data_IF_737867711835
#
_entry.id   IF_737867711835
#
_cell.length_a   1.000
_cell.length_b   1.000
_cell.length_c   1.000
_cell.angle_alpha   90.00
_cell.angle_beta   90.00
_cell.angle_gamma   90.00
#
_symmetry.space_group_name_H-M   'P 1'
#
loop_
_entity.id
_entity.type
_entity.pdbx_description
1 polymer ?
#
# COMPACT_ATOMS: atom_id res chain seq x y z
N UNK A 1 -9.63 -1.09 34.41
CA UNK A 1 -8.91 0.03 33.30
C UNK A 1 -9.15 -1.15 31.91
N UNK A 2 -9.85 -0.63 31.20
CA UNK A 2 -9.85 -1.29 29.84
C UNK A 2 -9.13 -0.20 29.02
N UNK A 3 -7.92 -0.86 28.56
CA UNK A 3 -6.93 -0.59 27.86
C UNK A 3 -7.27 -0.59 26.45
N UNK A 4 -7.88 0.61 25.71
CA UNK A 4 -8.64 0.29 23.99
C UNK A 4 -7.11 0.63 23.54
N UNK A 5 -6.55 -0.52 23.31
CA UNK A 5 -5.77 -0.64 21.64
C UNK A 5 -6.00 0.13 20.85
N UNK A 6 -6.51 1.67 20.25
CA UNK A 6 -6.58 1.90 18.81
C UNK A 6 -5.90 1.25 18.01
N UNK A 7 -6.05 0.73 17.08
CA UNK A 7 -5.54 -0.39 16.11
C UNK A 7 -5.48 0.91 14.61
N UNK A 8 -4.96 1.78 14.70
CA UNK A 8 -5.17 3.38 13.59
C UNK A 8 -3.70 3.40 13.09
N UNK A 9 -2.27 3.00 13.54
CA UNK A 9 -1.35 3.31 12.84
C UNK A 9 -0.81 2.89 11.21
N UNK A 10 -1.42 2.11 10.75
CA UNK A 10 -1.09 1.77 9.33
C UNK A 10 -2.04 2.33 8.02
N UNK A 11 -3.11 2.65 8.83
CA UNK A 11 -4.18 3.20 7.39
C UNK A 11 -3.29 5.09 7.99
N UNK A 12 -2.71 5.39 8.68
CA UNK A 12 -1.69 7.01 8.26
C UNK A 12 -0.88 7.43 7.39
N UNK A 13 -0.19 6.24 7.25
CA UNK A 13 0.99 6.22 6.74
C UNK A 13 0.19 6.44 5.19
N UNK A 14 -0.19 5.47 4.75
CA UNK A 14 -0.38 5.75 3.27
C UNK A 14 -1.35 7.45 2.97
N UNK A 15 -2.18 7.84 3.64
CA UNK A 15 -2.69 8.90 3.69
C UNK A 15 -1.51 10.16 3.78
N UNK A 16 -0.41 10.26 4.56
CA UNK A 16 0.60 11.03 4.55
C UNK A 16 1.46 10.77 3.38
N UNK A 17 1.83 9.78 2.62
CA UNK A 17 2.92 9.60 1.93
C UNK A 17 3.20 10.50 0.67
N UNK A 18 1.53 10.81 0.09
CA UNK A 18 2.09 11.78 -1.23
C UNK A 18 2.25 13.19 -0.46
N UNK A 19 2.29 13.66 0.49
CA UNK A 19 2.16 15.12 1.32
C UNK A 19 3.81 14.64 1.66
N UNK A 20 4.24 14.16 2.39
CA UNK A 20 5.76 13.33 2.50
C UNK A 20 6.29 14.11 1.78
N UNK A 21 6.28 13.50 0.31
CA UNK A 21 7.12 13.53 -0.83
C UNK A 21 6.81 15.32 -1.20
N UNK A 22 5.68 15.69 -1.23
CA UNK A 22 5.17 17.34 -1.55
C UNK A 22 6.33 18.07 -0.26
N UNK A 23 5.98 17.89 1.09
CA UNK A 23 6.75 18.46 1.55
C UNK A 23 8.46 18.72 1.91
N UNK A 24 8.96 17.95 1.15
CA UNK A 24 10.19 17.07 0.56
C UNK A 24 10.59 18.23 -0.13
N UNK A 25 9.93 18.73 -1.07
CA UNK A 25 10.40 19.09 -2.83
C UNK A 25 9.51 20.41 -2.65
N UNK A 26 10.32 21.96 -3.01
CA UNK A 26 9.86 23.50 -2.46
C UNK A 26 8.62 23.23 -3.54
N UNK A 27 8.79 23.07 -4.79
CA UNK A 27 7.80 23.61 -5.91
C UNK A 27 6.33 23.31 -5.48
N UNK A 28 6.21 21.96 -4.36
CA UNK A 28 5.01 21.31 -4.14
C UNK A 28 4.85 22.56 -2.47
N UNK A 29 5.90 21.89 -1.29
CA UNK A 29 5.77 22.76 -0.47
C UNK A 29 5.79 24.13 -0.28
N UNK A 30 5.55 24.74 -1.21
CA UNK A 30 5.62 26.46 -1.20
C UNK A 30 4.03 26.63 -1.19
N UNK A 31 4.12 25.66 -2.16
CA UNK A 31 2.60 26.06 -2.97
C UNK A 31 1.38 25.60 -1.63
N UNK A 32 0.07 26.67 -2.83
CA UNK A 32 -1.47 26.44 -1.97
C UNK A 32 -2.01 24.98 -2.18
N UNK A 33 -1.10 24.12 -3.32
CA UNK A 33 -2.01 22.85 -3.02
C UNK A 33 -1.90 21.80 -2.19
N UNK A 34 -0.74 21.42 -2.32
CA UNK A 34 -0.15 19.99 -1.41
C UNK A 34 -0.30 18.67 -2.47
N UNK A 35 -0.48 17.94 -1.76
CA UNK A 35 -0.51 16.49 -2.79
C UNK A 35 -0.65 15.69 -1.96
N UNK A 36 -1.76 14.29 -2.17
CA UNK A 36 -2.17 13.53 -1.77
C UNK A 36 -3.01 12.54 -2.52
N UNK A 37 -3.01 11.52 -2.08
CA UNK A 37 -3.50 10.00 -2.83
C UNK A 37 -5.11 10.59 -2.97
N UNK A 38 -5.20 10.36 -4.66
CA UNK A 38 -6.32 9.93 -5.15
C UNK A 38 -6.92 8.79 -5.20
N UNK A 39 -8.47 8.97 -5.38
CA UNK A 39 -8.87 8.12 -5.54
C UNK A 39 -8.66 6.84 -6.83
N UNK A 40 -7.77 7.16 -7.85
CA UNK A 40 -7.44 6.03 -8.84
C UNK A 40 -5.79 5.69 -8.42
N UNK A 41 -5.23 5.78 -7.01
CA UNK A 41 -4.12 5.17 -6.73
C UNK A 41 -2.65 6.14 -6.84
N UNK A 42 -2.92 7.46 -7.35
CA UNK A 42 -1.79 8.10 -7.57
C UNK A 42 -1.69 9.27 -6.76
N UNK A 43 -0.61 9.91 -6.62
CA UNK A 43 -0.07 11.16 -6.14
C UNK A 43 -1.17 12.44 -6.64
N UNK A 44 -1.63 13.51 -6.28
CA UNK A 44 -1.86 14.68 -6.89
C UNK A 44 -0.78 15.55 -7.28
N UNK A 45 -0.73 15.63 -8.61
CA UNK A 45 0.31 16.76 -9.07
C UNK A 45 1.86 16.47 -9.51
N UNK A 46 1.93 15.13 -8.54
CA UNK A 46 3.37 14.63 -8.97
C UNK A 46 3.76 13.56 -9.67
N UNK A 47 4.72 13.78 -9.98
CA UNK A 47 5.01 13.00 -11.32
C UNK A 47 6.66 12.18 -11.35
N UNK A 48 7.00 11.59 -11.81
CA UNK A 48 8.81 10.88 -12.08
C UNK A 48 9.11 11.86 -12.47
N UNK A 49 10.17 12.85 -12.02
CA UNK A 49 11.35 13.25 -13.09
C UNK A 49 12.64 13.27 -12.61
N UNK A 50 13.40 12.61 -13.91
CA UNK A 50 14.82 12.37 -14.14
C UNK A 50 15.50 11.37 -12.49
N UNK A 51 15.80 11.60 -11.63
CA UNK A 51 16.20 11.19 -10.25
C UNK A 51 15.36 11.62 -8.95
N UNK A 52 14.21 12.33 -9.36
CA UNK A 52 12.96 13.00 -8.18
C UNK A 52 11.53 13.13 -8.80
N UNK A 53 11.32 14.05 -8.19
CA UNK A 53 9.87 14.26 -8.69
C UNK A 53 10.04 15.85 -8.91
N UNK A 54 8.91 16.15 -9.79
CA UNK A 54 8.23 17.25 -10.23
C UNK A 54 6.67 17.97 -9.45
N UNK A 55 6.09 18.85 -9.67
CA UNK A 55 5.19 19.28 -8.84
C UNK A 55 4.27 19.97 -10.42
N UNK A 56 3.38 19.31 -11.12
CA UNK A 56 2.56 19.90 -12.11
C UNK A 56 1.63 21.01 -12.40
N UNK A 57 1.22 21.12 -10.56
CA UNK A 57 0.74 22.81 -10.68
C UNK A 57 1.30 24.16 -10.20
N UNK A 58 2.19 23.47 -10.06
CA UNK A 58 3.49 25.23 -10.08
C UNK A 58 4.45 24.93 -11.38
N UNK A 59 4.61 23.99 -12.14
CA UNK A 59 6.19 23.50 -12.94
C UNK A 59 5.59 22.76 -14.56
N UNK A 60 3.86 23.25 -15.04
CA UNK A 60 3.19 23.26 -15.58
C UNK A 60 4.10 23.07 -16.87
N UNK A 61 5.10 23.90 -17.36
CA UNK A 61 6.33 24.09 -18.34
C UNK A 61 6.71 22.78 -18.57
N UNK A 62 7.16 22.08 -17.01
CA UNK A 62 8.45 20.92 -17.34
C UNK A 62 8.13 20.04 -16.55
N UNK A 63 6.33 20.17 -16.39
CA UNK A 63 6.39 18.57 -15.32
C UNK A 63 4.70 18.23 -15.90
N UNK A 64 5.12 17.49 -17.30
CA UNK A 64 4.00 17.18 -18.22
C UNK A 64 3.80 15.88 -18.05
N UNK A 65 2.16 15.74 -17.53
CA UNK A 65 1.52 14.68 -17.27
C UNK A 65 0.83 13.91 -18.49
N UNK A 66 1.23 14.51 -19.50
CA UNK A 66 1.27 13.33 -20.79
C UNK A 66 2.26 12.49 -20.83
N UNK A 67 3.52 12.69 -20.62
CA UNK A 67 4.54 12.15 -21.08
C UNK A 67 5.65 11.84 -19.77
N UNK A 68 4.89 12.05 -18.52
CA UNK A 68 5.95 11.85 -17.17
C UNK A 68 5.17 10.92 -16.09
N UNK A 69 5.71 9.77 -15.55
CA UNK A 69 4.74 8.88 -14.75
C UNK A 69 4.10 9.82 -13.69
N UNK A 70 2.96 9.20 -13.22
CA UNK A 70 2.50 9.76 -12.07
C UNK A 70 2.86 8.88 -10.76
N UNK A 71 3.38 9.30 -9.80
CA UNK A 71 4.28 9.11 -8.87
C UNK A 71 2.43 8.14 -8.20
N UNK A 72 2.76 6.70 -7.86
CA UNK A 72 1.91 6.04 -7.23
C UNK A 72 1.71 5.44 -5.57
N UNK A 73 0.33 5.99 -5.32
CA UNK A 73 0.32 5.84 -4.06
C UNK A 73 1.20 4.48 -3.40
N UNK A 74 1.53 4.13 -1.96
CA UNK A 74 1.56 3.03 -1.28
C UNK A 74 0.17 2.16 -1.48
N UNK A 75 0.14 1.19 -2.12
CA UNK A 75 -1.06 0.08 -1.95
C UNK A 75 -1.00 -0.34 -0.25
N UNK A 76 -2.11 -0.18 0.16
CA UNK A 76 -1.99 -0.82 1.51
C UNK A 76 -1.91 -1.83 1.52
N UNK A 77 -0.78 -2.39 2.52
CA UNK A 77 -0.01 -3.82 2.68
C UNK A 77 -1.62 -4.62 2.92
N UNK A 78 -2.02 -5.54 2.17
CA UNK A 78 -2.86 -6.33 2.03
C UNK A 78 -2.57 -6.52 3.74
N UNK A 79 -3.79 -6.70 4.27
CA UNK A 79 -3.94 -8.03 5.69
C UNK A 79 -4.36 -9.30 5.38
N UNK A 80 -3.85 -10.23 5.78
CA UNK A 80 -3.88 -11.52 5.95
C UNK A 80 -5.30 -12.31 5.35
N UNK A 81 -6.11 -11.38 5.87
CA UNK A 81 -7.79 -11.60 5.80
C UNK A 81 -7.83 -10.63 4.44
N UNK A 82 -7.18 -9.91 4.02
CA UNK A 82 -7.69 -9.75 2.77
C UNK A 82 -6.93 -10.75 1.47
N UNK A 83 -5.78 -11.42 1.92
CA UNK A 83 -5.25 -11.96 1.23
C UNK A 83 -6.03 -13.34 1.13
N UNK A 84 -6.47 -13.63 2.20
CA UNK A 84 -7.36 -15.05 2.85
C UNK A 84 -8.81 -14.77 1.60
N UNK A 85 -9.52 -13.55 1.23
CA UNK A 85 -10.48 -12.95 0.96
C UNK A 85 -10.28 -13.72 -0.88
N UNK A 86 -9.03 -13.18 -1.11
CA UNK A 86 -8.87 -13.44 -2.93
C UNK A 86 -8.81 -14.72 -3.15
N UNK A 87 -8.77 -15.70 -1.81
CA UNK A 87 -8.26 -17.55 -2.47
C UNK A 87 -9.34 -18.06 -1.57
N UNK A 88 -10.12 -18.48 -2.60
CA UNK A 88 -11.25 -19.22 -2.04
C UNK A 88 -11.26 -20.08 -1.30
N UNK A 89 -10.34 -21.37 -1.61
CA UNK A 89 -10.10 -22.46 -0.21
C UNK A 89 -10.16 -21.70 0.80
N UNK A 90 -9.70 -20.46 1.04
CA UNK A 90 -9.28 -19.38 2.42
C UNK A 90 -10.57 -19.06 2.72
N UNK A 91 -11.36 -18.56 1.53
CA UNK A 91 -12.29 -17.29 1.86
C UNK A 91 -13.82 -18.51 2.68
N UNK A 92 -14.22 -19.16 1.27
CA UNK A 92 -15.00 -20.14 2.15
C UNK A 92 -14.89 -21.30 2.96
N UNK A 93 -13.42 -21.43 3.48
CA UNK A 93 -13.21 -22.19 4.67
C UNK A 93 -13.88 -21.57 5.90
N UNK A 94 -13.82 -21.94 7.02
CA UNK A 94 -14.93 -21.87 8.08
C UNK A 94 -13.06 -21.44 9.17
N UNK A 95 -11.95 -21.37 8.56
CA UNK A 95 -10.72 -20.49 9.48
C UNK A 95 -10.15 -19.50 9.38
N UNK A 96 -10.38 -19.02 8.09
CA UNK A 96 -9.94 -17.54 8.02
C UNK A 96 -8.21 -16.94 7.89
N UNK A 97 -7.69 -15.96 7.84
CA UNK A 97 -6.44 -15.83 8.09
C UNK A 97 -6.59 -14.55 9.13
N UNK A 98 -5.23 -15.01 9.64
CA UNK A 98 -4.28 -14.01 10.79
C UNK A 98 -3.10 -13.22 10.54
N UNK A 99 -2.69 -12.34 11.03
CA UNK A 99 -1.12 -12.34 11.37
C UNK A 99 -0.65 -12.63 12.40
N UNK A 100 0.13 -13.79 12.52
CA UNK A 100 1.42 -13.98 13.12
C UNK A 100 2.40 -13.13 13.84
N UNK A 101 1.90 -12.41 14.31
CA UNK A 101 2.94 -11.39 14.78
C UNK A 101 4.29 -11.96 15.79
N UNK A 102 4.28 -13.15 16.34
CA UNK A 102 4.57 -13.69 17.00
C UNK A 102 5.66 -14.91 16.64
N UNK A 103 5.93 -14.55 15.24
CA UNK A 103 6.80 -15.38 14.66
C UNK A 103 7.37 -14.41 13.84
N UNK A 104 8.97 -14.58 13.31
CA UNK A 104 9.90 -13.51 12.67
C UNK A 104 10.26 -14.33 12.02
N UNK A 105 10.43 -13.73 10.37
CA UNK A 105 9.47 -12.55 10.26
C UNK A 105 7.41 -12.90 10.44
N UNK A 106 6.82 -11.91 10.53
CA UNK A 106 5.67 -12.09 10.56
C UNK A 106 4.94 -12.71 9.72
N UNK A 107 4.23 -14.00 9.45
CA UNK A 107 3.44 -14.61 8.60
C UNK A 107 1.94 -14.81 8.66
N UNK A 108 1.42 -15.19 7.73
CA UNK A 108 -0.18 -14.96 7.31
C UNK A 108 -0.80 -16.55 8.22
N UNK A 109 -1.21 -16.71 8.99
CA UNK A 109 -2.05 -18.26 9.10
C UNK A 109 -2.35 -18.89 8.07
N UNK A 110 -1.68 -19.72 7.92
CA UNK A 110 -2.42 -20.98 6.63
C UNK A 110 -2.39 -20.52 5.55
N UNK A 111 -1.82 -19.46 5.31
CA UNK A 111 -0.96 -19.37 3.55
C UNK A 111 0.38 -19.01 3.56
N UNK A 112 0.34 -20.16 2.50
CA UNK A 112 2.05 -20.24 1.77
C UNK A 112 2.32 -19.84 0.76
N UNK A 113 3.42 -19.38 0.81
CA UNK A 113 3.76 -18.91 -0.76
C UNK A 113 4.77 -19.93 -1.17
N UNK A 114 4.34 -20.44 -2.21
CA UNK A 114 5.41 -21.77 -2.97
C UNK A 114 6.76 -20.93 -3.87
N UNK A 115 7.50 -21.96 -4.34
CA UNK A 115 8.71 -21.14 -4.84
C UNK A 115 8.56 -20.34 -6.08
N UNK A 116 7.10 -20.92 -7.03
CA UNK A 116 6.66 -20.90 -8.38
C UNK A 116 5.60 -19.45 -7.92
N UNK A 117 5.89 -18.56 -6.95
CA UNK A 117 4.88 -17.51 -6.26
C UNK A 117 3.89 -17.55 -5.91
N UNK A 118 3.34 -18.35 -5.93
CA UNK A 118 1.51 -18.84 -6.02
C UNK A 118 1.22 -18.71 -4.75
N UNK A 119 -0.03 -18.77 -4.03
CA UNK A 119 -0.27 -18.43 -3.14
C UNK A 119 -0.72 -20.10 -2.67
N UNK A 120 -0.74 -20.51 -1.36
CA UNK A 120 -2.02 -21.69 -1.23
C UNK A 120 -2.24 -21.44 0.20
N UNK A 121 -3.50 -22.46 1.07
CA UNK A 121 -4.00 -22.21 2.00
C UNK A 121 -4.09 -23.65 2.83
N UNK A 122 -3.04 -23.56 3.56
CA UNK A 122 -2.85 -25.21 3.90
C UNK A 122 -3.84 -26.09 5.17
N UNK A 123 -4.29 -25.12 5.63
CA UNK A 123 -6.14 -25.98 6.58
C UNK A 123 -6.99 -26.71 5.53
N UNK A 124 -6.54 -26.42 3.92
CA UNK A 124 -7.81 -26.86 3.24
C UNK A 124 -7.28 -27.42 2.12
N UNK A 125 -5.78 -27.17 1.98
CA UNK A 125 -5.10 -27.78 0.58
C UNK A 125 -4.09 -28.50 1.03
N UNK A 126 -4.16 -29.77 0.85
CA UNK A 126 -2.99 -31.09 1.28
C UNK A 126 -1.98 -30.59 0.42
N UNK A 127 -1.87 -30.13 -0.73
CA UNK A 127 -0.59 -30.41 -1.55
C UNK A 127 -0.07 -28.52 -1.49
N UNK A 128 -0.53 -28.08 -0.05
CA UNK A 128 0.05 -26.58 0.31
C UNK A 128 1.47 -27.21 0.97
N UNK A 129 2.43 -27.56 0.78
CA UNK A 129 3.38 -27.50 1.17
C UNK A 129 4.86 -26.79 0.53
#
# INVERSE_FOLDING_TARGET
>A
MKVVFTIAALSVAVAEYCQDICDGYSPCADSKYGSYCKGNGVCFGLYHKDDGYCFQPTEQDTCDDYTLEPVACPEPTPTCQDVCNDMSQCRDSKWGSYCKTWQNPAVCFGIIKKDDGSLCFAPTDSDCE
#
